data_IF_928676116119
#
_entry.id   IF_928676116119
#
_cell.length_a   1.000
_cell.length_b   1.000
_cell.length_c   1.000
_cell.angle_alpha   90.00
_cell.angle_beta   90.00
_cell.angle_gamma   90.00
#
_symmetry.space_group_name_H-M   'P 1'
#
loop_
_entity.id
_entity.type
_entity.pdbx_description
1 polymer ?
#
# COMPACT_ATOMS: atom_id res chain seq x y z
N UNK A 1 9.78 -8.03 8.37
CA UNK A 1 9.72 -9.88 7.79
C UNK A 1 7.48 -10.23 7.39
N UNK A 2 7.62 -10.80 7.01
CA UNK A 2 6.32 -11.48 6.49
C UNK A 2 5.85 -13.27 7.10
N UNK A 3 4.69 -13.22 7.66
CA UNK A 3 4.34 -14.40 7.69
C UNK A 3 3.56 -15.13 6.32
N UNK A 4 4.31 -16.54 6.07
CA UNK A 4 3.47 -16.95 4.89
C UNK A 4 2.97 -18.49 5.45
N UNK A 5 1.99 -18.60 4.89
CA UNK A 5 1.50 -19.68 5.40
C UNK A 5 0.31 -20.27 3.91
N UNK A 6 -0.09 -21.97 4.12
CA UNK A 6 -1.48 -22.04 3.09
C UNK A 6 -2.46 -22.29 3.77
N UNK A 7 -3.83 -22.50 3.23
CA UNK A 7 -4.78 -22.73 3.63
C UNK A 7 -5.18 -23.88 2.81
N UNK A 8 -6.23 -25.10 2.95
CA UNK A 8 -7.53 -25.28 2.49
C UNK A 8 -8.49 -25.43 3.34
N UNK A 9 -9.41 -24.83 2.76
CA UNK A 9 -10.89 -25.01 3.40
C UNK A 9 -11.76 -26.05 2.55
N UNK A 10 -12.66 -26.86 3.19
CA UNK A 10 -13.33 -27.95 2.49
C UNK A 10 -14.76 -27.03 2.10
N UNK A 11 -15.62 -27.41 1.32
CA UNK A 11 -16.29 -27.08 0.67
C UNK A 11 -17.77 -26.73 1.49
N UNK A 12 -17.83 -27.83 2.50
CA UNK A 12 -19.10 -26.92 3.31
C UNK A 12 -18.66 -26.30 4.73
N UNK A 13 -17.23 -25.62 4.58
CA UNK A 13 -16.91 -25.18 5.55
C UNK A 13 -17.40 -23.52 4.88
N UNK A 14 -17.94 -22.44 5.96
CA UNK A 14 -18.08 -21.12 5.44
C UNK A 14 -17.62 -20.53 5.58
N UNK A 15 -17.48 -18.73 4.86
CA UNK A 15 -16.52 -18.17 4.31
C UNK A 15 -16.51 -17.58 5.88
N UNK A 16 -15.13 -17.03 6.06
CA UNK A 16 -14.41 -16.45 7.02
C UNK A 16 -13.12 -15.44 6.49
N UNK A 17 -12.66 -14.33 7.68
CA UNK A 17 -11.67 -13.65 7.72
C UNK A 17 -10.35 -14.43 8.51
N UNK A 18 -9.43 -14.18 8.19
CA UNK A 18 -8.34 -14.45 9.09
C UNK A 18 -7.47 -13.68 9.69
N UNK A 19 -7.38 -13.26 10.70
CA UNK A 19 -6.03 -12.41 11.28
C UNK A 19 -5.30 -13.11 12.06
N UNK A 20 -4.13 -11.99 12.37
CA UNK A 20 -3.09 -12.62 13.26
C UNK A 20 -2.91 -11.81 14.36
N UNK A 21 -3.22 -12.46 15.53
CA UNK A 21 -2.91 -11.61 17.18
C UNK A 21 -1.21 -11.37 17.03
N UNK A 22 -0.74 -9.88 16.49
CA UNK A 22 0.35 -9.63 17.04
C UNK A 22 0.80 -8.80 18.00
N UNK A 23 1.94 -9.82 19.34
CA UNK A 23 2.41 -9.06 20.19
C UNK A 23 3.16 -8.05 20.10
N UNK A 24 2.42 -6.76 20.44
CA UNK A 24 4.13 -5.37 20.76
C UNK A 24 4.09 -5.61 22.02
N UNK A 25 5.32 -5.89 22.01
CA UNK A 25 6.53 -5.77 23.55
C UNK A 25 7.63 -5.45 23.33
N UNK A 26 7.93 -4.39 22.52
CA UNK A 26 9.48 -3.78 21.79
C UNK A 26 10.94 -4.95 22.37
N UNK A 27 9.81 -6.57 21.76
CA UNK A 27 11.35 -7.51 21.43
C UNK A 27 11.89 -7.07 20.75
N UNK A 28 13.50 -7.61 21.46
CA UNK A 28 14.59 -7.13 20.26
C UNK A 28 15.37 -8.89 20.25
N UNK A 29 14.32 -9.73 20.34
CA UNK A 29 14.80 -11.16 19.73
C UNK A 29 15.08 -11.43 18.26
N UNK A 30 16.36 -11.66 17.88
CA UNK A 30 16.10 -12.56 16.38
C UNK A 30 15.08 -12.75 16.11
N UNK A 31 14.71 -12.62 14.96
CA UNK A 31 13.46 -13.50 14.15
C UNK A 31 13.62 -14.47 14.13
N UNK A 32 12.18 -15.30 14.63
CA UNK A 32 12.18 -16.72 15.01
C UNK A 32 12.54 -16.71 16.51
N UNK A 33 13.56 -16.18 17.05
CA UNK A 33 13.24 -16.31 18.30
C UNK A 33 12.67 -16.03 19.60
N UNK A 34 12.54 -16.39 20.88
CA UNK A 34 11.20 -16.36 22.07
C UNK A 34 10.91 -14.69 21.92
N UNK A 35 9.58 -14.63 21.35
CA UNK A 35 8.94 -13.09 21.65
C UNK A 35 8.67 -12.61 22.89
N UNK A 36 8.36 -13.38 23.93
CA UNK A 36 8.23 -13.37 24.91
C UNK A 36 7.09 -13.42 24.99
N UNK A 37 5.96 -13.51 26.44
CA UNK A 37 4.51 -13.47 26.73
C UNK A 37 3.14 -12.12 27.11
N UNK A 38 4.51 -11.39 27.47
CA UNK A 38 3.83 -10.01 27.87
C UNK A 38 3.86 -8.74 27.01
N UNK A 39 3.12 -7.53 26.70
CA UNK A 39 2.61 -6.45 25.69
C UNK A 39 1.17 -6.66 25.59
N UNK A 40 1.08 -5.40 24.42
CA UNK A 40 -0.43 -5.31 24.14
C UNK A 40 -0.23 -6.12 22.80
N UNK A 41 -1.25 -6.40 22.25
CA UNK A 41 -1.38 -7.27 21.52
C UNK A 41 -2.17 -6.43 20.05
N UNK A 42 -2.21 -6.47 19.01
CA UNK A 42 -2.97 -6.06 17.86
C UNK A 42 -3.34 -7.38 16.89
N UNK A 43 -4.45 -7.42 16.32
CA UNK A 43 -4.91 -7.98 14.83
C UNK A 43 -4.40 -7.11 13.64
N UNK A 44 -3.24 -7.85 13.69
CA UNK A 44 -2.49 -7.68 12.11
C UNK A 44 -3.58 -8.45 11.13
N UNK A 45 -3.52 -7.51 9.75
CA UNK A 45 -4.46 -7.64 9.10
C UNK A 45 -5.82 -7.04 8.84
N UNK A 46 -6.14 -7.27 10.19
CA UNK A 46 -7.69 -6.41 10.39
C UNK A 46 -8.11 -4.76 9.85
N UNK A 47 -8.79 -4.57 9.00
CA UNK A 47 -9.15 -3.44 8.13
C UNK A 47 -10.24 -2.61 9.25
N UNK A 48 -10.94 -3.39 9.98
CA UNK A 48 -12.51 -2.98 10.34
C UNK A 48 -12.56 -4.02 11.75
N UNK A 49 -13.70 -3.38 12.84
CA UNK A 49 -13.88 -4.20 13.76
C UNK A 49 -15.70 -4.60 13.50
N UNK A 50 -15.86 -5.31 13.79
CA UNK A 50 -17.53 -5.80 13.16
C UNK A 50 -17.92 -5.91 15.28
N UNK A 51 -19.36 -5.22 15.29
CA UNK A 51 -19.47 -4.91 17.07
C UNK A 51 -20.03 -6.33 17.09
N UNK A 52 -20.27 -7.42 18.09
CA UNK A 52 -21.12 -7.86 18.30
C UNK A 52 -21.55 -8.24 19.81
N UNK A 53 -22.46 -8.98 20.15
CA UNK A 53 -23.11 -8.96 21.73
C UNK A 53 -22.17 -8.96 22.58
N UNK A 54 -22.67 -7.78 23.44
CA UNK A 54 -21.36 -8.28 24.96
C UNK A 54 -20.38 -6.86 24.77
N UNK A 55 -20.39 -6.09 23.91
CA UNK A 55 -19.83 -4.87 23.75
C UNK A 55 -18.38 -5.27 23.06
N UNK A 56 -18.18 -6.51 22.40
CA UNK A 56 -16.87 -7.17 21.98
C UNK A 56 -17.07 -6.79 20.16
N UNK A 57 -15.66 -6.57 19.78
CA UNK A 57 -15.70 -6.66 18.55
C UNK A 57 -15.10 -7.59 17.91
N UNK A 58 -15.59 -8.40 16.80
CA UNK A 58 -14.69 -9.07 16.27
C UNK A 58 -13.64 -8.82 14.94
N UNK A 59 -12.37 -9.15 14.68
CA UNK A 59 -11.46 -8.57 13.74
C UNK A 59 -11.81 -8.95 12.22
N UNK A 60 -11.99 -8.18 11.39
CA UNK A 60 -12.20 -8.28 10.00
C UNK A 60 -11.20 -8.11 9.18
N UNK A 61 -10.61 -8.94 8.51
CA UNK A 61 -9.42 -9.19 8.19
C UNK A 61 -9.27 -9.46 6.24
N UNK A 62 -8.18 -10.89 6.34
CA UNK A 62 -7.94 -11.21 5.30
C UNK A 62 -9.48 -11.96 4.41
N UNK A 63 -9.93 -12.07 3.73
CA UNK A 63 -11.15 -12.68 2.92
C UNK A 63 -10.69 -14.32 2.82
N UNK A 64 -11.24 -15.17 3.30
CA UNK A 64 -10.69 -16.77 2.19
C UNK A 64 -12.02 -17.08 1.97
N UNK A 65 -12.58 -17.57 0.69
CA UNK A 65 -13.82 -17.85 0.66
C UNK A 65 -13.22 -19.11 -0.47
N UNK A 66 -11.74 -18.81 -1.27
CA UNK A 66 -11.77 -20.04 -1.92
C UNK A 66 -11.81 -21.81 -1.17
N UNK A 67 -12.20 -22.73 -1.80
CA UNK A 67 -12.86 -24.14 -1.24
C UNK A 67 -12.16 -24.69 -2.44
N UNK A 68 -11.74 -25.96 -1.41
CA UNK A 68 -11.43 -27.54 -1.95
C UNK A 68 -9.90 -27.24 -2.92
N UNK A 69 -9.20 -26.35 -2.32
CA UNK A 69 -7.45 -25.73 -2.92
C UNK A 69 -7.05 -25.24 -2.14
N UNK A 70 -5.58 -25.04 -1.98
CA UNK A 70 -4.54 -24.45 -1.27
C UNK A 70 -4.78 -23.15 -2.01
N UNK A 71 -4.69 -22.25 -1.11
CA UNK A 71 -4.23 -20.76 -1.27
C UNK A 71 -3.62 -20.40 -0.22
N UNK A 72 -2.63 -19.26 -0.86
CA UNK A 72 -1.43 -18.91 0.00
C UNK A 72 -2.24 -17.59 0.84
N UNK A 73 -1.30 -17.52 2.20
CA UNK A 73 -2.03 -15.67 2.93
C UNK A 73 -1.05 -15.23 3.57
N UNK A 74 -0.78 -14.08 3.38
CA UNK A 74 0.66 -13.43 3.60
C UNK A 74 0.25 -12.41 4.34
N UNK A 75 0.84 -11.82 6.00
CA UNK A 75 0.70 -11.09 6.62
C UNK A 75 1.93 -10.54 6.83
N UNK A 76 1.83 -9.29 5.92
CA UNK A 76 3.42 -8.52 5.81
C UNK A 76 3.22 -7.58 6.80
N UNK A 77 4.04 -8.25 8.11
CA UNK A 77 3.75 -7.23 9.23
C UNK A 77 4.24 -5.82 9.56
N UNK A 78 5.26 -5.51 8.54
CA UNK A 78 5.56 -3.75 8.34
C UNK A 78 5.14 -3.29 7.99
N UNK A 79 3.73 -3.35 7.32
CA UNK A 79 2.85 -2.73 6.27
C UNK A 79 1.15 -3.52 6.53
N UNK A 80 1.05 -3.99 7.54
CA UNK A 80 -0.14 -4.64 7.95
C UNK A 80 -1.06 -4.02 8.40
N UNK A 81 -1.92 -3.55 7.95
CA UNK A 81 -2.68 -2.74 8.96
C UNK A 81 -3.79 -3.27 9.84
N UNK A 82 -3.69 -2.84 10.86
CA UNK A 82 -3.65 -3.50 12.42
C UNK A 82 -4.89 -2.92 13.17
N UNK A 83 -5.37 -3.46 13.71
CA UNK A 83 -6.49 -2.88 15.05
C UNK A 83 -6.30 -3.33 16.38
N UNK A 84 -6.26 -2.11 17.46
CA UNK A 84 -6.75 -2.92 19.25
C UNK A 84 -7.02 -4.04 19.22
N UNK A 85 -6.22 -4.67 19.89
CA UNK A 85 -7.50 -5.97 20.67
C UNK A 85 -7.08 -6.06 22.44
N UNK A 86 -6.23 -6.32 22.91
CA UNK A 86 -5.82 -6.24 24.25
C UNK A 86 -4.34 -6.08 24.77
N UNK A 87 -4.50 -5.65 26.07
CA UNK A 87 -3.10 -5.62 26.64
C UNK A 87 -3.22 -6.07 27.85
N UNK A 88 -1.91 -6.03 28.01
CA UNK A 88 -1.51 -6.80 29.41
C UNK A 88 -1.40 -5.76 30.30
N UNK A 89 -1.85 -5.94 31.78
CA UNK A 89 -1.33 -5.13 32.90
C UNK A 89 -0.44 -4.69 33.08
N UNK A 90 -0.38 -3.10 33.23
CA UNK A 90 0.85 -2.22 33.39
C UNK A 90 1.76 -2.33 31.63
N UNK A 91 1.67 -2.32 30.59
CA UNK A 91 2.01 -1.90 29.03
C UNK A 91 0.96 -0.87 28.77
N UNK A 92 1.14 -0.10 27.64
CA UNK A 92 0.90 0.57 27.01
C UNK A 92 -0.88 -0.11 26.46
N UNK A 93 -2.06 0.60 25.95
CA UNK A 93 -2.77 0.10 25.32
C UNK A 93 -2.61 0.02 24.20
N UNK A 94 -3.31 -1.20 23.34
CA UNK A 94 -3.16 -1.63 21.55
C UNK A 94 -3.99 -0.47 21.33
N UNK A 95 -3.11 0.01 20.53
CA UNK A 95 -3.36 1.07 19.48
C UNK A 95 -3.45 0.98 17.49
N UNK A 96 -3.47 -0.40 17.48
CA UNK A 96 -3.77 -0.42 16.17
C UNK A 96 -2.33 -0.18 15.33
N UNK A 97 -1.49 -0.10 16.16
CA UNK A 97 0.12 0.09 15.11
C UNK A 97 1.27 -1.71 15.54
N UNK A 98 1.72 -1.72 15.22
CA UNK A 98 3.34 -2.26 16.02
C UNK A 98 4.35 -1.72 15.64
N UNK A 99 4.96 -1.08 17.16
CA UNK A 99 6.22 0.09 17.00
C UNK A 99 7.27 -0.19 16.13
N UNK A 100 7.33 -1.58 15.71
CA UNK A 100 8.51 -2.15 15.25
C UNK A 100 8.35 -3.38 14.60
N UNK A 101 9.33 -3.53 13.25
CA UNK A 101 9.11 -4.37 12.28
C UNK A 101 8.83 -5.78 12.06
N UNK A 102 8.81 -6.34 13.67
CA UNK A 102 8.56 -7.29 14.12
C UNK A 102 7.67 -7.58 15.43
N UNK A 103 6.94 -8.24 15.39
CA UNK A 103 5.94 -9.06 16.42
C UNK A 103 5.86 -10.14 16.95
N UNK A 104 5.44 -10.46 17.75
CA UNK A 104 5.34 -11.69 18.60
C UNK A 104 4.18 -12.50 18.47
N UNK A 105 3.70 -13.70 17.41
CA UNK A 105 2.60 -14.55 17.07
C UNK A 105 2.35 -14.86 18.10
N UNK A 106 0.87 -14.33 18.11
CA UNK A 106 0.25 -14.94 19.56
C UNK A 106 -0.59 -16.09 19.05
N UNK A 107 -1.75 -15.37 18.03
CA UNK A 107 -2.92 -16.62 17.94
C UNK A 107 -3.28 -16.16 16.30
N UNK A 108 -3.70 -16.97 15.50
CA UNK A 108 -4.88 -16.94 14.26
C UNK A 108 -5.85 -16.82 14.99
N UNK A 109 -6.92 -16.01 14.73
CA UNK A 109 -8.08 -15.61 14.54
C UNK A 109 -9.41 -16.05 13.82
N UNK A 110 -10.11 -17.04 13.49
CA UNK A 110 -10.79 -17.33 12.16
C UNK A 110 -12.42 -16.72 12.19
N UNK A 111 -12.60 -15.50 11.92
CA UNK A 111 -13.37 -14.94 12.12
C UNK A 111 -14.83 -14.91 10.99
N UNK A 112 -15.71 -15.72 11.71
CA UNK A 112 -17.29 -16.31 10.16
C UNK A 112 -17.84 -14.97 9.26
N UNK A 113 -17.94 -14.85 8.54
CA UNK A 113 -18.38 -13.48 7.54
C UNK A 113 -19.66 -13.08 8.18
N UNK A 114 -20.72 -14.14 7.84
CA UNK A 114 -22.10 -13.89 8.76
C UNK A 114 -21.86 -14.46 9.90
N UNK A 115 -22.64 -13.10 10.19
CA UNK A 115 -22.73 -12.96 12.10
C UNK A 115 -23.27 -14.36 12.54
N UNK A 116 -23.37 -15.17 12.56
CA UNK A 116 -24.19 -16.32 13.26
C UNK A 116 -23.89 -17.42 12.90
N UNK A 117 -23.31 -17.99 11.65
CA UNK A 117 -22.65 -18.77 10.65
C UNK A 117 -22.11 -19.81 12.02
N UNK A 118 -22.72 -21.19 11.43
CA UNK A 118 -22.22 -21.87 12.95
C UNK A 118 -21.72 -23.21 12.55
N UNK A 119 -20.54 -24.11 12.70
CA UNK A 119 -19.93 -25.16 11.89
C UNK A 119 -20.64 -26.28 11.46
N UNK A 120 -20.10 -27.42 10.94
CA UNK A 120 -18.37 -27.63 10.86
C UNK A 120 -17.56 -25.99 10.27
N UNK A 121 -16.30 -25.95 10.33
CA UNK A 121 -15.53 -25.40 10.02
C UNK A 121 -14.07 -26.17 9.97
N UNK A 122 -13.94 -26.81 8.72
CA UNK A 122 -12.93 -27.97 8.40
C UNK A 122 -12.20 -26.72 7.55
N UNK A 123 -11.15 -26.92 8.01
CA UNK A 123 -9.63 -25.83 7.53
C UNK A 123 -8.47 -26.61 7.37
N UNK A 124 -7.72 -26.72 7.15
CA UNK A 124 -6.11 -27.30 7.23
C UNK A 124 -4.97 -26.33 6.80
N UNK A 125 -4.07 -25.73 7.34
CA UNK A 125 -3.23 -24.93 7.62
C UNK A 125 -1.51 -25.49 7.20
N UNK A 126 -1.00 -25.59 6.26
CA UNK A 126 0.55 -26.11 6.01
C UNK A 126 1.36 -24.70 5.41
N UNK A 127 2.66 -25.14 5.16
CA UNK A 127 3.52 -24.52 4.70
C UNK A 127 3.68 -23.30 5.45
N UNK A 128 3.85 -22.84 6.68
CA UNK A 128 4.15 -21.84 7.58
C UNK A 128 5.45 -21.59 7.65
N UNK A 129 5.98 -20.48 6.80
CA UNK A 129 7.16 -19.94 6.75
C UNK A 129 7.43 -18.36 6.97
N UNK A 130 8.35 -17.94 7.52
CA UNK A 130 9.09 -16.82 8.00
C UNK A 130 9.77 -16.27 6.51
N UNK A 131 9.25 -14.93 5.84
CA UNK A 131 9.65 -14.70 4.79
C UNK A 131 10.36 -13.18 4.54
N UNK A 132 11.41 -12.86 4.59
CA UNK A 132 12.42 -11.80 4.39
C UNK A 132 11.75 -10.94 3.27
N UNK A 133 11.51 -9.65 3.91
CA UNK A 133 11.17 -8.83 2.73
C UNK A 133 12.31 -7.01 3.05
N UNK A 134 11.95 -6.78 1.55
CA UNK A 134 13.17 -6.24 1.10
C UNK A 134 12.62 -4.86 0.75
N UNK A 135 13.28 -3.41 0.76
CA UNK A 135 12.94 -2.31 0.47
C UNK A 135 13.23 -2.13 -0.87
N UNK A 136 12.75 -1.91 -1.94
CA UNK A 136 12.93 -0.77 -3.44
C UNK A 136 13.42 0.59 -3.14
N UNK A 137 14.06 0.98 -4.14
CA UNK A 137 14.21 2.76 -3.44
C UNK A 137 15.01 2.70 -5.02
N UNK A 138 14.71 4.19 -5.08
CA UNK A 138 15.57 5.08 -6.28
C UNK A 138 15.11 5.90 -6.52
N UNK A 139 14.71 6.83 -7.40
CA UNK A 139 14.59 8.33 -8.05
C UNK A 139 13.64 8.63 -8.68
N UNK A 140 12.36 9.26 -8.53
CA UNK A 140 11.69 10.16 -9.03
C UNK A 140 11.86 11.50 -9.50
N UNK A 141 11.92 11.53 -11.25
CA UNK A 141 11.90 12.90 -11.70
C UNK A 141 10.42 13.26 -12.09
N UNK A 142 10.33 14.21 -11.39
CA UNK A 142 9.11 15.24 -12.02
C UNK A 142 9.06 16.12 -13.03
N UNK A 143 9.22 15.66 -13.96
CA UNK A 143 9.23 16.82 -15.04
C UNK A 143 8.15 17.80 -14.81
N UNK A 144 9.33 19.22 -15.61
CA UNK A 144 8.61 20.45 -15.55
C UNK A 144 8.39 21.38 -14.81
N UNK A 145 8.66 20.60 -13.01
CA UNK A 145 8.13 21.40 -11.79
C UNK A 145 9.01 22.12 -10.93
N UNK A 146 9.10 22.87 -10.64
CA UNK A 146 9.35 23.96 -9.59
C UNK A 146 9.11 23.91 -8.34
N UNK A 147 7.97 23.70 -7.88
CA UNK A 147 7.36 23.56 -6.93
C UNK A 147 8.19 22.76 -5.77
N UNK A 148 7.50 22.43 -4.69
CA UNK A 148 7.89 21.65 -3.46
C UNK A 148 7.61 20.13 -3.45
N UNK A 149 8.65 19.23 -4.31
CA UNK A 149 8.40 17.86 -4.94
C UNK A 149 8.68 16.91 -3.91
N UNK A 150 8.81 17.23 -2.30
CA UNK A 150 7.94 16.43 -1.15
C UNK A 150 6.97 16.83 -0.72
N UNK A 151 6.14 17.82 -1.22
CA UNK A 151 4.46 17.62 -0.83
C UNK A 151 3.22 17.12 -2.18
N UNK A 152 4.48 16.44 -3.29
CA UNK A 152 3.49 15.15 -4.46
C UNK A 152 3.86 13.92 -3.90
N UNK A 153 2.93 13.28 -3.48
CA UNK A 153 2.50 11.91 -3.80
C UNK A 153 2.81 11.43 -4.79
N UNK A 154 3.82 10.01 -4.86
CA UNK A 154 3.53 9.15 -5.97
C UNK A 154 2.93 8.45 -5.44
N UNK A 155 1.92 7.84 -6.50
CA UNK A 155 0.98 6.57 -5.92
C UNK A 155 2.38 5.05 -7.19
N UNK A 156 2.33 4.28 -6.49
CA UNK A 156 3.58 2.60 -7.26
C UNK A 156 2.88 1.89 -7.23
N UNK A 157 2.06 0.87 -8.11
CA UNK A 157 1.66 -0.71 -8.09
C UNK A 157 2.84 -1.09 -8.29
N UNK A 158 2.56 -2.10 -7.62
CA UNK A 158 3.48 -3.54 -7.79
C UNK A 158 2.40 -4.58 -8.53
N UNK A 159 2.80 -4.43 -9.69
CA UNK A 159 1.98 -5.66 -10.32
C UNK A 159 2.91 -6.86 -10.41
N UNK A 160 2.33 -8.08 -10.48
CA UNK A 160 2.45 -9.00 -10.76
C UNK A 160 1.79 -10.27 -11.66
N UNK A 161 2.40 -10.69 -12.76
CA UNK A 161 1.42 -12.09 -13.40
C UNK A 161 0.55 -11.02 -13.83
N UNK A 162 0.18 -9.93 -14.23
CA UNK A 162 -0.51 -8.22 -14.50
C UNK A 162 -1.72 -8.25 -13.50
N UNK A 163 -1.61 -8.46 -12.44
CA UNK A 163 -2.05 -8.09 -11.66
C UNK A 163 -1.73 -6.98 -10.22
N UNK A 164 -2.25 -6.51 -9.99
CA UNK A 164 -1.90 -4.99 -8.86
C UNK A 164 -1.97 -6.24 -7.65
N UNK A 165 -0.66 -6.45 -7.02
CA UNK A 165 -0.80 -6.80 -5.78
C UNK A 165 -0.30 -6.23 -4.81
N UNK A 166 -0.32 -4.73 -4.45
CA UNK A 166 0.31 -3.65 -3.98
C UNK A 166 -0.31 -2.60 -4.54
N UNK A 167 -0.60 -1.57 -4.06
CA UNK A 167 -0.58 0.38 -4.15
C UNK A 167 0.00 0.90 -2.94
N UNK A 168 1.07 1.05 -3.32
CA UNK A 168 1.79 1.99 -2.18
C UNK A 168 1.24 3.91 -2.53
N UNK A 169 1.78 4.26 -1.86
CA UNK A 169 2.18 6.27 -1.76
C UNK A 169 3.63 6.16 -1.37
N UNK A 170 4.48 6.60 -2.36
CA UNK A 170 5.48 7.20 -1.56
C UNK A 170 5.74 8.60 -1.49
N UNK A 171 6.59 9.23 -0.93
CA UNK A 171 6.54 10.76 -0.44
C UNK A 171 8.14 10.81 -0.89
N UNK A 172 8.99 11.93 -1.69
CA UNK A 172 9.97 11.91 -2.12
C UNK A 172 10.72 12.88 -0.87
N UNK A 173 12.08 12.65 -0.85
CA UNK A 173 12.73 13.63 -0.31
C UNK A 173 13.12 14.98 -1.23
N UNK A 174 14.24 15.74 -0.96
CA UNK A 174 14.46 16.89 -1.52
C UNK A 174 15.17 16.76 -2.89
N UNK A 175 15.86 15.64 -2.64
CA UNK A 175 16.21 15.17 -4.61
C UNK A 175 15.66 14.04 -5.17
N UNK A 176 14.26 14.32 -4.82
CA UNK A 176 13.47 13.21 -5.04
C UNK A 176 13.61 11.64 -4.90
N UNK A 177 14.25 11.16 -4.06
CA UNK A 177 14.54 10.08 -3.60
C UNK A 177 13.12 9.54 -2.77
N UNK A 178 13.09 7.71 -3.21
CA UNK A 178 11.97 7.45 -2.74
C UNK A 178 11.92 6.08 -2.10
N UNK A 179 11.51 4.97 -1.20
CA UNK A 179 11.67 4.22 -0.93
C UNK A 179 9.73 3.52 -0.99
N UNK A 180 9.84 2.05 -1.21
CA UNK A 180 8.74 1.22 -1.19
C UNK A 180 9.68 0.28 0.12
N UNK A 181 9.09 -0.06 1.40
CA UNK A 181 9.61 -0.58 2.24
C UNK A 181 8.71 -2.16 2.53
N UNK A 182 9.46 -2.86 2.76
CA UNK A 182 8.81 -4.46 2.83
C UNK A 182 7.87 -4.93 1.23
N UNK A 183 9.17 -5.02 0.67
CA UNK A 183 8.33 -6.07 -0.31
C UNK A 183 8.95 -7.67 -0.45
N UNK A 184 7.69 -8.18 -0.85
CA UNK A 184 7.91 -9.78 -0.62
C UNK A 184 8.97 -10.06 -2.00
N UNK A 185 10.03 -10.60 -1.78
CA UNK A 185 10.70 -11.76 -3.19
C UNK A 185 9.60 -11.97 -4.32
N UNK A 186 10.07 -11.74 -5.21
CA UNK A 186 9.59 -11.73 -6.07
C UNK A 186 9.56 -10.59 -7.84
N UNK A 187 8.80 -10.97 -8.47
CA UNK A 187 9.12 -10.07 -10.08
C UNK A 187 8.31 -9.43 -10.05
N UNK A 188 7.94 -7.73 -10.36
CA UNK A 188 7.16 -6.66 -10.54
C UNK A 188 7.73 -5.98 -11.62
N UNK A 189 6.17 -5.45 -12.26
CA UNK A 189 6.20 -4.41 -12.93
C UNK A 189 5.97 -3.29 -11.90
N UNK A 190 6.58 -1.85 -11.89
CA UNK A 190 6.16 -1.11 -10.98
C UNK A 190 5.73 -0.08 -11.67
N UNK A 191 4.58 0.26 -11.69
CA UNK A 191 3.64 1.56 -12.58
C UNK A 191 4.04 2.86 -11.20
N UNK A 192 4.53 3.80 -11.79
CA UNK A 192 4.93 5.46 -11.37
C UNK A 192 3.21 6.50 -11.91
N UNK A 193 2.60 6.64 -10.93
CA UNK A 193 2.12 7.53 -11.55
C UNK A 193 1.57 8.87 -10.03
N UNK A 194 1.71 9.81 -10.43
CA UNK A 194 1.93 11.19 -9.73
C UNK A 194 0.55 11.90 -9.92
N UNK A 195 0.33 13.22 -9.96
CA UNK A 195 -1.27 13.86 -9.88
C UNK A 195 -1.26 14.14 -11.32
N UNK A 196 -0.88 14.85 -11.92
CA UNK A 196 -1.06 15.39 -13.33
C UNK A 196 0.27 15.17 -14.28
N UNK A 197 1.02 14.04 -14.52
CA UNK A 197 2.21 13.35 -14.56
C UNK A 197 1.73 12.09 -15.40
N UNK A 198 2.06 11.82 -16.40
CA UNK A 198 1.58 10.27 -17.11
C UNK A 198 2.30 9.46 -16.28
N UNK A 199 2.18 7.96 -16.64
CA UNK A 199 2.26 6.78 -15.76
C UNK A 199 3.36 6.29 -16.70
N UNK A 200 4.72 5.85 -16.10
CA UNK A 200 5.79 5.46 -16.39
C UNK A 200 5.99 3.57 -15.67
N UNK A 201 5.78 2.63 -16.46
CA UNK A 201 6.43 1.74 -15.57
C UNK A 201 7.70 0.65 -16.06
N UNK A 202 9.09 0.81 -14.57
CA UNK A 202 9.52 -0.22 -14.95
C UNK A 202 9.40 -1.54 -14.86
N UNK A 203 9.64 -2.37 -15.92
CA UNK A 203 9.51 -3.83 -16.33
C UNK A 203 10.48 -4.65 -15.03
N UNK A 204 10.14 -5.63 -14.74
CA UNK A 204 10.93 -6.98 -14.44
C UNK A 204 11.70 -6.32 -12.83
N UNK A 205 11.11 -6.00 -12.66
CA UNK A 205 12.03 -5.83 -11.17
C UNK A 205 12.08 -7.05 -9.94
N UNK A 206 13.17 -7.21 -10.12
CA UNK A 206 13.43 -8.52 -9.46
C UNK A 206 13.70 -7.94 -7.68
N UNK A 207 13.06 -8.59 -7.15
CA UNK A 207 13.56 -8.35 -5.30
C UNK A 207 13.78 -9.90 -5.16
N UNK A 208 14.96 -9.88 -4.29
CA UNK A 208 15.96 -10.96 -3.86
C UNK A 208 15.81 -10.92 -2.50
N UNK A 209 16.71 -11.78 -1.83
CA UNK A 209 17.01 -11.84 -0.44
C UNK A 209 17.86 -10.13 -0.07
N UNK A 210 17.76 -9.40 -0.71
CA UNK A 210 18.33 -7.96 -0.25
C UNK A 210 17.35 -6.79 -0.92
N UNK A 211 18.07 -5.87 -0.36
CA UNK A 211 17.31 -4.48 -0.89
C UNK A 211 17.56 -4.04 -2.47
N UNK A 212 16.87 -3.42 -3.18
CA UNK A 212 16.67 -3.66 -4.52
C UNK A 212 16.84 -1.37 -4.46
N UNK A 213 17.96 -1.54 -5.64
CA UNK A 213 18.04 0.42 -5.51
C UNK A 213 18.67 0.50 -7.32
N UNK A 214 18.17 1.92 -7.53
CA UNK A 214 18.49 2.58 -8.78
C UNK A 214 17.38 1.91 -9.39
N UNK A 215 16.17 1.89 -8.79
CA UNK A 215 14.65 1.47 -10.11
C UNK A 215 14.59 3.22 -10.07
N UNK A 216 14.67 4.37 -11.40
CA UNK A 216 14.54 5.50 -11.44
C UNK A 216 13.64 5.76 -12.14
N UNK A 217 13.20 6.76 -12.40
CA UNK A 217 11.69 7.02 -13.56
C UNK A 217 11.92 8.83 -13.52
N UNK A 218 11.48 9.19 -15.23
CA UNK A 218 10.96 10.36 -15.12
C UNK A 218 9.48 10.44 -15.62
N UNK A 219 8.87 11.22 -14.90
CA UNK A 219 7.23 11.27 -15.60
C UNK A 219 7.36 12.57 -15.89
N UNK A 220 6.42 12.19 -17.34
CA UNK A 220 6.06 13.32 -18.14
C UNK A 220 4.79 14.49 -17.72
N UNK A 221 4.69 15.32 -17.50
CA UNK A 221 4.01 16.26 -17.18
C UNK A 221 2.52 16.51 -18.03
N UNK A 222 1.94 17.16 -17.82
CA UNK A 222 0.14 17.97 -18.79
C UNK A 222 -0.78 16.61 -19.00
N UNK A 223 -0.80 15.91 -18.33
CA UNK A 223 -2.30 14.97 -18.09
C UNK A 223 -3.05 15.57 -16.65
N UNK A 224 -3.40 16.31 -16.96
CA UNK A 224 -4.31 17.46 -15.98
C UNK A 224 -5.07 16.44 -15.43
N UNK A 225 -6.37 15.71 -16.35
CA UNK A 225 -7.45 15.51 -16.13
C UNK A 225 -7.09 13.94 -15.36
N UNK A 226 -5.92 13.34 -15.72
CA UNK A 226 -5.39 11.64 -15.05
C UNK A 226 -5.79 10.62 -15.81
N UNK A 227 -6.19 11.11 -17.13
CA UNK A 227 -6.82 9.67 -17.97
C UNK A 227 -5.53 9.11 -18.63
N UNK A 228 -3.93 9.39 -18.21
CA UNK A 228 -2.99 8.74 -18.90
C UNK A 228 -2.39 9.27 -20.74
N UNK A 229 -3.45 10.80 -20.97
CA UNK A 229 -3.03 10.80 -22.06
C UNK A 229 -2.72 12.55 -22.11
N UNK A 230 -2.02 13.24 -22.45
CA UNK A 230 -1.86 14.51 -22.79
C UNK A 230 -2.22 14.78 -24.11
N UNK A 231 -3.83 15.40 -23.85
CA UNK A 231 -4.85 15.81 -24.81
C UNK A 231 -5.47 17.20 -25.30
N UNK A 232 -6.12 17.05 -25.83
CA UNK A 232 -7.30 18.80 -25.93
C UNK A 232 -8.24 18.83 -24.47
N UNK A 233 -8.50 17.60 -23.75
CA UNK A 233 -9.22 17.59 -22.59
C UNK A 233 -8.37 18.10 -22.20
N UNK A 234 -7.13 17.97 -21.18
CA UNK A 234 -6.43 18.84 -20.07
C UNK A 234 -5.93 20.09 -20.82
N UNK A 235 -5.43 20.26 -22.25
CA UNK A 235 -5.99 21.75 -22.64
C UNK A 235 -7.02 22.52 -22.31
N UNK A 236 -8.42 22.00 -22.41
CA UNK A 236 -9.50 22.89 -21.52
C UNK A 236 -9.36 23.05 -20.64
N UNK A 237 -8.98 21.90 -19.36
CA UNK A 237 -8.95 22.04 -18.22
C UNK A 237 -7.88 23.30 -17.72
N UNK A 238 -6.69 23.56 -18.69
CA UNK A 238 -5.66 24.47 -18.30
C UNK A 238 -6.59 25.85 -18.86
N UNK A 239 -7.20 25.97 -20.15
CA UNK A 239 -7.76 27.28 -20.36
C UNK A 239 -8.53 27.96 -19.47
N UNK A 240 -9.61 26.66 -18.99
CA UNK A 240 -10.11 27.00 -17.33
C UNK A 240 -9.78 27.58 -16.68
N UNK A 241 -8.99 27.61 -15.98
CA UNK A 241 -8.32 27.96 -15.44
C UNK A 241 -7.20 28.76 -14.92
N UNK A 242 -6.80 29.50 -16.41
CA UNK A 242 -5.86 30.23 -16.77
C UNK A 242 -6.00 31.65 -16.35
N UNK A 243 -5.04 32.21 -15.71
CA UNK A 243 -4.65 33.50 -14.92
C UNK A 243 -5.39 33.45 -13.56
N UNK A 244 -5.66 32.14 -12.85
CA UNK A 244 -5.81 32.00 -11.76
C UNK A 244 -4.67 31.41 -10.69
N UNK A 245 -4.84 31.64 -9.13
CA UNK A 245 -4.09 31.58 -8.13
C UNK A 245 -4.82 30.79 -7.22
N UNK A 246 -4.56 30.17 -6.13
CA UNK A 246 -4.76 30.08 -4.61
C UNK A 246 -5.82 30.85 -3.91
N UNK A 247 -7.08 30.52 -3.74
CA UNK A 247 -7.95 31.31 -3.73
C UNK A 247 -9.13 32.11 -4.35
N UNK A 248 -8.50 31.94 -5.84
CA UNK A 248 -9.77 32.35 -6.99
C UNK A 248 -10.76 31.57 -7.48
N UNK A 249 -11.93 31.62 -7.46
CA UNK A 249 -12.95 30.64 -7.87
C UNK A 249 -12.75 29.28 -8.92
N UNK A 250 -11.92 30.06 -9.80
CA UNK A 250 -12.20 29.03 -10.70
C UNK A 250 -10.43 28.30 -10.78
N UNK A 251 -9.83 28.19 -9.78
CA UNK A 251 -8.35 28.08 -9.46
C UNK A 251 -8.47 26.48 -9.61
N UNK A 252 -7.39 25.35 -10.15
CA UNK A 252 -7.31 24.14 -10.10
C UNK A 252 -6.01 23.78 -10.16
N UNK A 253 -5.31 23.15 -8.83
CA UNK A 253 -4.17 22.91 -8.73
C UNK A 253 -3.58 22.34 -9.33
N UNK A 254 -4.37 21.02 -10.58
CA UNK A 254 -3.84 20.24 -11.16
C UNK A 254 -3.38 21.04 -12.45
N UNK A 255 -4.08 21.94 -12.75
CA UNK A 255 -3.73 23.31 -13.75
C UNK A 255 -2.30 23.97 -13.63
N UNK A 256 -1.73 24.13 -12.81
CA UNK A 256 -0.58 24.81 -12.13
C UNK A 256 0.59 23.64 -12.06
N UNK A 257 1.17 23.27 -13.92
CA UNK A 257 1.79 22.32 -13.82
C UNK A 257 3.42 22.03 -13.46
N UNK A 258 3.65 23.84 -13.68
CA UNK A 258 4.92 23.92 -12.74
C UNK A 258 5.69 23.75 -11.46
N UNK A 259 3.94 24.19 -10.84
CA UNK A 259 3.87 24.24 -9.12
C UNK A 259 4.41 25.77 -8.57
N UNK A 260 3.52 26.52 -9.68
CA UNK A 260 4.54 28.14 -9.13
C UNK A 260 3.01 29.23 -8.49
N UNK A 261 1.89 28.35 -8.48
CA UNK A 261 0.99 29.06 -7.95
C UNK A 261 0.32 29.78 -8.67
N UNK A 262 0.39 29.80 -9.88
CA UNK A 262 -0.45 30.80 -11.45
C UNK A 262 -0.53 29.69 -12.73
N UNK A 263 -1.69 30.02 -12.68
CA UNK A 263 -1.69 28.89 -14.10
C UNK A 263 -1.98 29.71 -15.13
N UNK A 264 -0.72 30.00 -15.53
CA UNK A 264 -0.29 30.63 -16.76
C UNK A 264 0.04 30.43 -18.05
N UNK A 265 0.96 31.00 -18.66
CA UNK A 265 1.82 30.57 -19.67
C UNK A 265 3.19 29.44 -19.68
N UNK A 266 3.38 29.29 -18.68
CA UNK A 266 4.52 28.60 -18.49
C UNK A 266 3.69 27.14 -18.45
N UNK A 267 2.50 26.89 -18.02
CA UNK A 267 2.10 25.32 -17.55
C UNK A 267 1.13 25.52 -18.77
N UNK A 268 0.94 26.54 -20.00
CA UNK A 268 0.26 26.16 -21.19
C UNK A 268 1.85 25.93 -22.16
N UNK A 269 3.11 26.17 -21.53
CA UNK A 269 3.84 25.96 -23.15
C UNK A 269 4.84 24.15 -22.11
N UNK A 270 4.24 23.62 -20.70
CA UNK A 270 4.74 22.23 -20.50
C UNK A 270 3.79 21.86 -21.13
N UNK A 271 2.03 21.86 -21.20
CA UNK A 271 1.28 20.89 -21.71
C UNK A 271 2.09 20.64 -23.80
N UNK A 272 1.94 22.11 -24.13
CA UNK A 272 1.98 21.73 -25.36
C UNK A 272 3.38 21.19 -26.06
N UNK A 273 4.18 21.03 -24.99
CA UNK A 273 5.03 20.31 -25.51
C UNK A 273 5.16 18.70 -25.49
N UNK A 274 4.03 18.55 -24.51
CA UNK A 274 4.02 17.31 -24.58
C UNK A 274 2.82 16.76 -24.94
N UNK A 275 1.99 17.58 -25.94
CA UNK A 275 0.94 17.22 -26.60
C UNK A 275 0.69 15.90 -27.24
N UNK A 276 0.38 14.94 -27.12
CA UNK A 276 -0.09 13.96 -27.44
C UNK A 276 1.18 12.71 -26.97
N UNK A 277 1.52 13.09 -26.34
CA UNK A 277 2.09 11.93 -25.33
C UNK A 277 1.43 10.84 -24.33
N UNK A 278 1.41 9.90 -24.31
CA UNK A 278 0.82 8.96 -23.74
C UNK A 278 1.66 8.25 -22.47
N UNK A 279 0.98 7.96 -21.31
CA UNK A 279 1.89 6.95 -20.39
C UNK A 279 1.91 6.09 -20.62
N UNK A 280 2.93 5.10 -19.98
CA UNK A 280 2.85 3.32 -20.03
C UNK A 280 1.42 2.36 -19.45
N UNK A 281 1.12 1.40 -20.12
CA UNK A 281 0.38 1.00 -20.28
C UNK A 281 0.39 -0.54 -19.39
#
# INVERSE_FOLDING_TARGET
HALRFKIYVAAGTPDFYVTLGTRDNANTAPIGGNGGAVGSIEWAGAVSGDPITGGYTRPVGKLVTAKEQWVEVVFNLPIEPCLPFASASGWPAADGKLDGPQGTIECLAFTPVEPGAVGPYVIYLDDFEQVAVHPISGNVQLEDYDGDITQVPVTVELVQNGNVVRTATVNLDANGNYTIPAVLPGTYDLAFKASHWLRVIVRDVTVTESPVTGVNVSLINGDINGDNEVSLADLAILLAAFGTGPGDENWNAQADLNGDEDVGLADFSILLRNFGAQGDE
#
